data_IF_765134875803
#
_entry.id   IF_765134875803
#
_cell.length_a   1.000
_cell.length_b   1.000
_cell.length_c   1.000
_cell.angle_alpha   90.00
_cell.angle_beta   90.00
_cell.angle_gamma   90.00
#
_symmetry.space_group_name_H-M   'P 1'
#
loop_
_entity.id
_entity.type
_entity.pdbx_description
1 polymer ?
#
# COMPACT_ATOMS: atom_id res chain seq x y z
N UNK A 1 34.88 -12.96 -10.44
CA UNK A 1 33.30 -12.93 -10.06
C UNK A 1 33.39 -11.46 -8.95
N UNK A 2 34.35 -10.70 -8.98
CA UNK A 2 33.97 -9.79 -7.73
C UNK A 2 33.80 -8.50 -7.85
N UNK A 3 33.27 -7.65 -9.11
CA UNK A 3 33.27 -6.14 -9.02
C UNK A 3 32.53 -6.11 -9.48
N UNK A 4 31.49 -6.72 -10.03
CA UNK A 4 30.53 -6.42 -10.93
C UNK A 4 29.35 -5.05 -10.31
N UNK A 5 29.41 -5.19 -9.10
CA UNK A 5 28.41 -4.19 -8.38
C UNK A 5 29.20 -2.72 -8.08
N UNK A 6 30.42 -2.78 -8.00
CA UNK A 6 30.71 -1.72 -8.34
C UNK A 6 30.60 -0.71 -9.64
N UNK A 7 30.87 -1.70 -10.84
CA UNK A 7 30.46 -1.59 -12.22
C UNK A 7 28.83 -0.80 -12.38
N UNK A 8 27.89 -1.57 -11.75
CA UNK A 8 26.58 -1.01 -11.55
C UNK A 8 26.09 0.17 -10.91
N UNK A 9 27.26 0.66 -10.41
CA UNK A 9 27.10 1.99 -9.08
C UNK A 9 27.63 2.78 -9.61
N UNK A 10 28.99 2.68 -10.72
CA UNK A 10 29.51 3.78 -11.53
C UNK A 10 28.57 3.96 -12.42
N UNK A 11 27.89 2.98 -13.09
CA UNK A 11 26.40 3.27 -14.07
C UNK A 11 25.61 4.61 -14.00
N UNK A 12 25.18 3.84 -12.76
CA UNK A 12 24.31 4.85 -12.30
C UNK A 12 24.25 6.69 -12.10
N UNK A 13 25.96 6.12 -10.87
CA UNK A 13 26.58 7.65 -10.75
C UNK A 13 26.64 8.24 -12.41
N UNK A 14 26.99 8.12 -12.96
CA UNK A 14 27.67 8.38 -14.74
C UNK A 14 25.59 8.71 -15.06
N UNK A 15 25.07 8.82 -14.55
CA UNK A 15 23.29 8.84 -14.86
C UNK A 15 22.67 7.95 -16.01
N UNK A 16 23.43 6.94 -16.43
CA UNK A 16 22.76 5.61 -17.22
C UNK A 16 21.66 5.09 -16.21
N UNK A 17 20.42 4.36 -16.63
CA UNK A 17 19.13 3.55 -16.08
C UNK A 17 20.10 2.24 -15.95
N UNK A 18 19.87 1.52 -14.82
CA UNK A 18 20.09 -0.11 -14.78
C UNK A 18 18.85 -0.53 -15.57
N UNK A 19 19.19 -1.83 -16.70
CA UNK A 19 18.26 -2.74 -17.34
C UNK A 19 17.36 -3.30 -16.14
N UNK A 20 16.42 -4.27 -16.13
CA UNK A 20 15.07 -4.72 -15.25
C UNK A 20 16.30 -6.10 -14.61
N UNK A 21 17.57 -6.84 -15.52
CA UNK A 21 18.25 -7.93 -14.98
C UNK A 21 19.28 -7.20 -13.74
N UNK A 22 19.52 -6.12 -14.29
CA UNK A 22 20.99 -5.27 -13.52
C UNK A 22 20.29 -4.72 -12.06
N UNK A 23 19.18 -3.93 -12.22
CA UNK A 23 18.44 -3.92 -11.29
C UNK A 23 17.62 -5.41 -10.50
N UNK A 24 17.61 -6.23 -11.14
CA UNK A 24 17.17 -7.39 -10.17
C UNK A 24 18.14 -7.69 -9.11
N UNK A 25 19.93 -8.16 -10.13
CA UNK A 25 20.97 -8.60 -9.40
C UNK A 25 21.23 -7.58 -8.42
N UNK A 26 21.14 -6.05 -8.45
CA UNK A 26 22.20 -5.33 -7.43
C UNK A 26 20.60 -5.41 -6.49
N UNK A 27 19.48 -5.88 -6.11
CA UNK A 27 18.62 -5.70 -5.48
C UNK A 27 19.10 -7.04 -4.64
N UNK A 28 19.50 -8.13 -5.75
CA UNK A 28 19.63 -9.59 -4.92
C UNK A 28 20.93 -9.02 -3.90
N UNK A 29 21.98 -8.94 -4.12
CA UNK A 29 22.91 -8.61 -3.94
C UNK A 29 23.08 -7.97 -2.14
N UNK A 30 22.20 -6.90 -2.53
CA UNK A 30 22.03 -5.64 -1.30
C UNK A 30 21.21 -7.11 -0.24
N UNK A 31 19.99 -6.90 -0.84
CA UNK A 31 18.83 -8.29 0.21
C UNK A 31 19.66 -9.33 0.57
N UNK A 32 20.70 -9.98 0.16
CA UNK A 32 21.17 -11.36 0.72
C UNK A 32 22.67 -10.82 1.36
N UNK A 33 22.69 -9.31 1.50
CA UNK A 33 23.90 -8.66 2.55
C UNK A 33 25.41 -8.66 2.10
N UNK A 34 24.77 -9.11 0.70
CA UNK A 34 26.73 -9.30 0.33
C UNK A 34 27.28 -7.77 -0.26
N UNK A 35 26.31 -6.56 -0.03
CA UNK A 35 26.84 -5.55 -0.49
C UNK A 35 27.07 -5.34 0.73
N UNK A 36 28.34 -3.99 0.62
CA UNK A 36 28.75 -3.52 2.13
C UNK A 36 27.41 -1.97 2.78
N UNK A 37 27.48 -1.43 3.16
CA UNK A 37 26.73 -0.06 3.39
C UNK A 37 26.91 1.06 2.89
N UNK A 38 28.34 1.07 2.60
CA UNK A 38 28.77 2.39 1.37
C UNK A 38 28.27 2.03 -0.04
N UNK A 39 28.62 1.24 -0.53
CA UNK A 39 27.74 0.04 -1.91
C UNK A 39 26.20 0.56 -1.86
N UNK A 40 25.50 0.14 -1.00
CA UNK A 40 23.91 0.19 -0.36
C UNK A 40 23.87 1.58 -0.63
N UNK A 41 24.47 2.75 0.15
CA UNK A 41 24.57 4.09 0.44
C UNK A 41 24.48 4.67 -0.63
N UNK A 42 25.49 4.32 -2.26
CA UNK A 42 26.03 4.74 -2.80
C UNK A 42 24.78 4.50 -4.09
N UNK A 43 24.11 3.17 -3.87
CA UNK A 43 23.70 2.81 -5.22
C UNK A 43 22.06 3.33 -4.89
N UNK A 44 21.69 3.68 -3.28
CA UNK A 44 20.38 4.19 -3.50
C UNK A 44 20.58 5.76 -3.54
N UNK A 45 21.27 6.36 -3.06
CA UNK A 45 21.20 7.50 -3.27
C UNK A 45 21.76 8.16 -5.05
N UNK A 46 22.39 7.51 -5.43
CA UNK A 46 22.59 7.47 -7.06
C UNK A 46 21.02 7.31 -7.97
N UNK A 47 20.76 6.38 -7.30
CA UNK A 47 19.51 6.33 -8.37
C UNK A 47 18.24 7.29 -7.84
N UNK A 48 18.38 7.62 -6.44
CA UNK A 48 17.37 8.81 -6.00
C UNK A 48 17.42 10.03 -6.72
N UNK A 49 18.81 10.33 -7.10
CA UNK A 49 19.39 11.99 -7.30
C UNK A 49 18.61 11.95 -8.72
N UNK A 50 19.46 10.55 -9.68
CA UNK A 50 18.88 10.53 -10.93
C UNK A 50 17.44 10.87 -11.54
N UNK A 51 17.05 9.81 -10.33
CA UNK A 51 15.39 9.36 -10.48
C UNK A 51 15.02 7.82 -11.11
N UNK A 52 14.52 7.30 -10.36
CA UNK A 52 14.51 5.71 -10.67
C UNK A 52 13.33 5.24 -11.89
N UNK A 53 13.70 4.63 -13.02
CA UNK A 53 12.86 4.08 -14.13
C UNK A 53 12.08 3.23 -13.64
N UNK A 54 10.78 2.58 -14.20
CA UNK A 54 10.30 1.90 -14.33
C UNK A 54 10.74 -0.11 -14.16
N UNK A 55 11.83 -0.28 -15.36
CA UNK A 55 12.80 -1.30 -15.17
C UNK A 55 13.36 -1.46 -13.93
N UNK A 56 14.10 -0.30 -13.58
CA UNK A 56 14.33 -0.41 -12.07
C UNK A 56 13.80 -1.21 -11.36
N UNK A 57 12.61 0.08 -10.97
CA UNK A 57 11.70 -0.31 -10.14
C UNK A 57 11.31 -1.86 -10.11
N UNK A 58 10.68 -2.65 -11.04
CA UNK A 58 10.21 -4.27 -11.82
C UNK A 58 11.22 -4.96 -11.29
N UNK A 59 12.37 -4.63 -11.83
CA UNK A 59 13.58 -5.65 -10.96
C UNK A 59 14.10 -5.71 -9.95
N UNK A 60 13.82 -4.41 -8.92
CA UNK A 60 13.95 -4.65 -7.55
C UNK A 60 13.15 -5.38 -6.69
N UNK A 61 11.65 -4.85 -7.14
CA UNK A 61 10.49 -5.82 -6.74
C UNK A 61 10.13 -7.06 -7.35
N UNK A 62 10.80 -7.56 -8.37
CA UNK A 62 10.40 -8.85 -8.73
C UNK A 62 11.70 -9.72 -7.42
N UNK A 63 12.81 -8.98 -7.25
CA UNK A 63 13.20 -9.70 -6.81
C UNK A 63 13.08 -10.10 -4.67
N UNK A 64 12.84 -8.72 -4.56
CA UNK A 64 11.50 -8.48 -3.22
C UNK A 64 10.89 -9.91 -3.65
N UNK A 65 10.04 -9.81 -4.14
CA UNK A 65 8.94 -11.03 -4.22
C UNK A 65 9.36 -12.06 -4.12
N UNK A 66 10.63 -12.06 -4.72
CA UNK A 66 11.29 -13.81 -4.70
C UNK A 66 11.89 -13.92 -3.79
N UNK A 67 11.73 -13.22 -2.63
CA UNK A 67 12.49 -13.71 -1.35
C UNK A 67 11.57 -13.59 -0.06
N UNK A 68 10.64 -13.18 -0.51
CA UNK A 68 9.16 -13.03 0.71
C UNK A 68 9.02 -14.31 1.16
N UNK A 69 7.88 -13.98 2.27
CA UNK A 69 7.48 -15.40 2.91
C UNK A 69 6.10 -15.05 2.38
N UNK A 70 5.51 -16.32 1.32
CA UNK A 70 3.96 -16.31 0.68
C UNK A 70 2.79 -16.16 1.88
N UNK A 71 2.03 -15.74 1.62
CA UNK A 71 0.42 -16.32 2.37
C UNK A 71 -0.06 -16.21 1.25
N UNK A 72 -1.50 -17.68 0.86
CA UNK A 72 -2.35 -17.99 0.34
C UNK A 72 -3.20 -17.09 0.80
N UNK A 73 -4.21 -16.76 -0.55
CA UNK A 73 -5.20 -15.96 -0.52
C UNK A 73 -6.11 -16.37 -1.27
N UNK A 74 -7.50 -15.62 -1.63
CA UNK A 74 -8.48 -16.45 -2.94
C UNK A 74 -7.80 -15.66 -3.96
N UNK A 75 -8.13 -15.80 -5.40
CA UNK A 75 -7.70 -15.18 -6.50
C UNK A 75 -8.20 -13.88 -6.89
N UNK A 76 -9.26 -13.66 -6.33
CA UNK A 76 -10.24 -12.35 -5.98
C UNK A 76 -9.78 -11.41 -5.19
N UNK A 77 -8.98 -11.57 -4.67
CA UNK A 77 -8.36 -10.83 -3.44
C UNK A 77 -7.69 -9.53 -3.64
N UNK A 78 -7.80 -8.49 -2.71
CA UNK A 78 -7.25 -7.14 -3.40
C UNK A 78 -6.25 -6.60 -2.08
N UNK A 79 -5.61 -5.64 -2.39
CA UNK A 79 -4.81 -4.88 -1.35
C UNK A 79 -5.17 -3.81 -1.28
N UNK A 80 -5.34 -2.79 -0.59
CA UNK A 80 -5.83 -1.30 -0.34
C UNK A 80 -4.60 -0.83 0.37
N UNK A 81 -3.37 -0.12 -0.24
CA UNK A 81 -2.30 -0.02 0.19
C UNK A 81 -1.40 1.49 -0.20
N UNK A 82 -0.55 2.11 0.71
CA UNK A 82 0.08 3.11 -0.24
C UNK A 82 2.01 3.09 0.29
N UNK A 83 1.95 3.56 0.03
CA UNK A 83 3.82 3.90 0.33
C UNK A 83 3.89 4.50 1.47
N UNK A 84 3.02 4.76 2.00
CA UNK A 84 3.30 6.26 3.58
C UNK A 84 4.35 7.14 3.20
N UNK A 85 4.77 8.07 3.81
CA UNK A 85 6.03 8.83 3.82
C UNK A 85 5.08 10.20 3.19
N UNK A 86 3.85 10.46 3.44
CA UNK A 86 3.44 11.65 2.79
C UNK A 86 3.68 12.91 3.48
N UNK A 87 3.76 12.65 4.71
CA UNK A 87 3.75 13.34 6.21
C UNK A 87 2.46 14.16 6.65
N UNK A 88 1.45 13.58 6.21
CA UNK A 88 0.48 14.00 6.26
C UNK A 88 -0.51 13.90 7.16
N UNK A 89 0.48 12.93 8.40
CA UNK A 89 -0.80 12.65 10.04
C UNK A 89 -2.15 12.60 10.10
N UNK A 90 -2.72 11.71 8.72
CA UNK A 90 -3.67 11.43 8.46
C UNK A 90 -4.57 10.45 9.37
N UNK A 91 -5.73 9.82 9.31
CA UNK A 91 -6.17 8.99 9.73
C UNK A 91 -5.75 7.60 8.94
N UNK A 92 -6.11 6.25 9.40
CA UNK A 92 -5.75 5.36 8.58
C UNK A 92 -6.91 4.59 7.53
N UNK A 93 -6.49 5.88 6.50
CA UNK A 93 -7.78 5.69 5.30
C UNK A 93 -7.76 4.82 4.84
N UNK A 94 -6.96 3.75 4.76
CA UNK A 94 -6.62 2.87 3.93
C UNK A 94 -7.02 1.33 4.70
N UNK A 95 -7.21 1.42 5.83
CA UNK A 95 -7.25 0.45 6.67
C UNK A 95 -8.85 0.09 6.81
N UNK A 96 -9.59 1.69 6.94
CA UNK A 96 -10.83 1.86 7.22
C UNK A 96 -11.49 1.42 5.79
N UNK A 97 -10.79 1.76 4.77
CA UNK A 97 -11.11 1.61 3.60
C UNK A 97 -11.48 0.28 3.31
N UNK A 98 -10.25 -0.81 3.31
CA UNK A 98 -10.22 -2.28 3.54
C UNK A 98 -11.04 -3.11 4.16
N UNK A 99 -11.60 -2.45 5.52
CA UNK A 99 -12.37 -3.06 6.34
C UNK A 99 -14.00 -2.87 5.69
N UNK A 100 -14.32 -1.58 5.07
CA UNK A 100 -15.36 -1.46 4.21
C UNK A 100 -15.32 -2.31 2.87
N UNK A 101 -14.55 -2.37 2.25
CA UNK A 101 -14.32 -3.42 1.33
C UNK A 101 -15.06 -5.13 1.45
N UNK A 102 -14.33 -5.20 2.97
CA UNK A 102 -14.56 -6.51 3.28
C UNK A 102 -15.74 -6.33 3.82
N UNK A 103 -16.65 -5.78 4.08
CA UNK A 103 -17.92 -6.01 4.60
C UNK A 103 -18.66 -6.12 3.47
N UNK A 104 -18.44 -5.35 2.05
CA UNK A 104 -18.96 -5.82 0.99
C UNK A 104 -18.50 -7.04 0.28
N UNK A 105 -17.82 -7.77 0.71
CA UNK A 105 -17.69 -9.05 0.74
C UNK A 105 -16.58 -9.69 -0.60
N UNK A 106 -15.56 -8.45 -0.52
CA UNK A 106 -14.83 -8.59 -0.91
C UNK A 106 -13.48 -9.05 -0.16
N UNK A 107 -12.80 -10.68 -0.84
CA UNK A 107 -11.53 -10.93 0.65
C UNK A 107 -10.15 -10.14 0.02
N UNK A 108 -9.68 -9.04 1.27
CA UNK A 108 -8.84 -8.69 1.46
C UNK A 108 -7.66 -9.19 2.01
N UNK A 109 -6.34 -8.91 1.39
CA UNK A 109 -5.14 -9.59 2.32
C UNK A 109 -4.73 -8.37 1.62
N UNK A 110 -4.38 -7.61 3.32
CA UNK A 110 -4.12 -6.10 3.38
C UNK A 110 -2.53 -6.39 3.75
N UNK A 111 -1.55 -5.65 2.46
CA UNK A 111 -0.53 -5.29 3.56
C UNK A 111 -0.19 -4.18 3.85
N UNK A 112 0.90 -4.18 5.18
CA UNK A 112 1.00 -2.82 5.99
C UNK A 112 2.11 -2.87 7.10
N UNK A 113 2.47 -1.94 7.48
CA UNK A 113 3.57 -1.53 8.27
C UNK A 113 3.10 -0.69 9.70
N UNK A 114 3.97 -0.84 10.53
CA UNK A 114 4.22 0.55 11.55
C UNK A 114 4.48 1.46 10.53
N UNK A 115 4.10 2.86 11.72
CA UNK A 115 4.25 4.13 11.56
C UNK A 115 6.03 4.75 11.48
N UNK A 116 6.76 4.76 10.33
CA UNK A 116 8.11 5.45 10.21
C UNK A 116 8.19 6.74 10.17
N UNK A 117 7.38 7.56 10.01
CA UNK A 117 7.56 9.18 10.00
C UNK A 117 5.95 9.89 10.35
N UNK A 118 5.02 8.65 10.16
CA UNK A 118 3.59 9.29 10.98
C UNK A 118 3.44 9.06 12.45
N UNK A 119 2.80 9.36 13.45
CA UNK A 119 2.38 8.42 14.53
C UNK A 119 1.37 7.77 14.77
N UNK A 120 1.48 6.89 13.32
CA UNK A 120 0.04 5.39 13.58
C UNK A 120 0.24 4.97 12.52
N UNK A 121 0.73 3.69 12.33
CA UNK A 121 0.68 2.64 10.89
C UNK A 121 -0.63 1.59 10.66
N UNK A 122 -0.66 1.49 9.77
CA UNK A 122 -1.83 0.34 9.53
C UNK A 122 -1.69 -0.62 10.96
N UNK A 123 -0.13 -1.22 11.01
CA UNK A 123 -0.47 -2.20 12.02
C UNK A 123 -0.87 -1.83 13.58
N UNK A 124 -0.55 -0.42 13.92
CA UNK A 124 -0.54 0.13 14.98
C UNK A 124 -2.00 0.55 15.51
N UNK A 125 -2.62 0.64 14.80
CA UNK A 125 -3.84 0.89 14.49
C UNK A 125 -4.62 -0.63 15.24
N UNK A 126 -4.03 -1.26 13.84
CA UNK A 126 -5.11 -2.84 13.99
C UNK A 126 -4.73 -3.25 15.36
N UNK A 127 -3.44 -3.15 16.01
CA UNK A 127 -2.83 -4.09 17.22
C UNK A 127 -3.80 -2.99 18.69
N UNK A 128 -4.02 -2.08 18.36
CA UNK A 128 -4.52 -1.23 19.57
C UNK A 128 -6.31 -1.62 19.28
N UNK A 129 -7.02 -1.92 18.48
CA UNK A 129 -8.08 -2.81 18.29
C UNK A 129 -8.03 -4.15 18.20
N UNK A 130 -7.22 -4.74 18.73
CA UNK A 130 -7.18 -5.89 19.40
C UNK A 130 -6.71 -6.70 18.38
N UNK A 131 -6.51 -6.57 16.64
CA UNK A 131 -5.76 -7.69 16.02
C UNK A 131 -4.70 -8.24 16.60
N UNK A 132 -4.31 -9.23 16.53
CA UNK A 132 -2.73 -9.96 16.82
C UNK A 132 -2.01 -9.72 15.47
N UNK A 133 -0.93 -8.77 14.97
CA UNK A 133 -0.45 -8.39 14.12
C UNK A 133 0.56 -9.59 13.63
N UNK A 134 1.53 -9.81 14.84
CA UNK A 134 2.80 -10.86 14.03
C UNK A 134 2.07 -12.26 14.00
N UNK A 135 1.23 -12.73 12.89
CA UNK A 135 0.85 -14.22 12.61
C UNK A 135 2.12 -14.65 11.69
N UNK A 136 1.68 -15.98 11.77
CA UNK A 136 2.50 -17.05 10.61
C UNK A 136 1.42 -17.32 9.07
N UNK A 137 2.25 -17.41 8.13
CA UNK A 137 1.37 -17.34 7.19
C UNK A 137 0.39 -17.83 6.84
N UNK A 138 0.29 -19.37 7.60
CA UNK A 138 -1.32 -19.87 7.55
C UNK A 138 -2.18 -19.55 8.44
N UNK A 139 -2.16 -18.86 9.70
CA UNK A 139 -3.09 -17.66 10.50
C UNK A 139 -3.33 -16.69 9.48
N UNK A 140 -2.50 -16.26 8.79
CA UNK A 140 -3.12 -14.79 7.64
C UNK A 140 -4.08 -15.79 7.00
N UNK A 141 -3.62 -16.95 6.11
CA UNK A 141 -4.11 -17.41 5.17
C UNK A 141 -5.59 -17.50 6.01
N UNK A 142 -5.59 -18.20 7.68
CA UNK A 142 -7.20 -18.45 7.90
C UNK A 142 -8.18 -17.22 7.74
N UNK A 143 -7.24 -15.70 8.49
CA UNK A 143 -8.27 -14.80 8.69
C UNK A 143 -8.72 -14.12 7.32
N UNK A 144 -7.76 -14.43 5.87
CA UNK A 144 -8.14 -13.91 4.80
C UNK A 144 -9.87 -14.87 4.50
N UNK A 145 -9.76 -16.12 4.67
CA UNK A 145 -10.96 -17.09 4.30
C UNK A 145 -11.93 -16.98 5.51
N UNK A 146 -11.38 -16.88 6.78
CA UNK A 146 -12.96 -16.66 7.70
C UNK A 146 -13.36 -15.71 7.52
N UNK A 147 -12.38 -14.46 7.78
CA UNK A 147 -12.75 -13.37 8.15
C UNK A 147 -13.41 -12.61 7.28
N UNK A 148 -12.88 -12.73 6.29
CA UNK A 148 -12.74 -11.72 4.76
C UNK A 148 -11.69 -10.79 4.35
N UNK A 149 -10.88 -10.95 5.57
CA UNK A 149 -9.63 -9.94 5.77
C UNK A 149 -8.65 -10.44 6.70
N UNK A 150 -7.35 -10.40 6.18
CA UNK A 150 -6.09 -10.63 6.69
C UNK A 150 -5.22 -9.33 6.47
N UNK A 151 -4.14 -9.25 7.80
CA UNK A 151 -3.52 -8.28 7.80
C UNK A 151 -1.83 -8.78 7.71
N UNK A 152 -1.36 -8.13 6.89
CA UNK A 152 0.48 -9.25 6.52
C UNK A 152 1.19 -7.91 7.03
N UNK A 153 2.05 -8.33 8.01
CA UNK A 153 3.05 -6.95 8.80
C UNK A 153 4.33 -7.22 7.94
N UNK A 154 4.67 -6.04 6.89
CA UNK A 154 5.58 -6.14 6.03
C UNK A 154 7.32 -6.52 6.61
N UNK A 155 7.42 -6.28 7.69
CA UNK A 155 8.96 -7.02 8.53
C UNK A 155 8.81 -8.40 8.50
N UNK A 156 7.37 -9.22 8.72
CA UNK A 156 7.46 -10.65 8.64
C UNK A 156 7.53 -11.36 7.72
N UNK A 157 7.27 -11.05 6.25
CA UNK A 157 6.85 -11.33 5.19
C UNK A 157 8.34 -10.79 4.40
N UNK A 158 9.10 -9.77 4.56
CA UNK A 158 10.33 -9.42 4.27
C UNK A 158 11.75 -9.46 4.54
N UNK A 159 11.82 -10.77 5.29
CA UNK A 159 13.15 -10.70 6.14
C UNK A 159 14.17 -10.45 5.41
N UNK A 160 14.63 -10.35 4.01
CA UNK A 160 15.76 -9.99 3.23
C UNK A 160 15.82 -8.43 3.36
N UNK A 161 14.78 -7.72 4.12
CA UNK A 161 15.08 -6.29 3.95
C UNK A 161 15.79 -6.23 5.26
N UNK A 162 16.08 -6.82 6.19
CA UNK A 162 16.74 -6.37 7.16
C UNK A 162 18.37 -6.36 6.89
N UNK A 163 18.67 -6.95 6.05
CA UNK A 163 19.63 -6.10 5.07
C UNK A 163 20.51 -4.77 5.21
N UNK A 164 19.26 -4.46 4.42
CA UNK A 164 19.43 -3.36 3.58
C UNK A 164 18.98 -2.06 5.23
N UNK A 165 17.82 -2.05 5.95
CA UNK A 165 17.28 -1.42 7.12
C UNK A 165 17.89 -0.47 7.76
N UNK A 166 19.37 -0.98 8.10
CA UNK A 166 19.94 0.09 8.63
C UNK A 166 20.54 1.15 7.84
N UNK A 167 21.00 0.93 6.74
CA UNK A 167 21.68 2.00 5.73
C UNK A 167 20.56 2.86 5.40
N UNK A 168 19.19 2.33 5.12
CA UNK A 168 18.17 3.19 5.23
C UNK A 168 17.68 3.93 5.80
N UNK A 169 18.15 3.65 7.18
CA UNK A 169 17.84 4.46 8.50
C UNK A 169 19.16 6.10 8.70
N UNK A 170 20.27 5.59 8.82
CA UNK A 170 21.63 6.36 8.52
C UNK A 170 21.02 7.15 7.58
N UNK A 171 20.60 7.00 6.20
CA UNK A 171 20.53 7.62 5.07
C UNK A 171 19.02 8.55 5.58
N UNK A 172 18.18 8.15 6.18
CA UNK A 172 16.97 9.24 6.95
C UNK A 172 16.05 10.01 5.44
N UNK A 173 16.26 9.56 4.53
CA UNK A 173 15.58 10.12 3.47
C UNK A 173 14.87 9.04 2.82
N UNK A 174 13.77 9.35 1.63
CA UNK A 174 13.25 8.16 0.66
C UNK A 174 14.20 7.66 -0.20
N UNK A 175 14.25 6.36 -0.34
CA UNK A 175 14.77 5.72 -1.55
C UNK A 175 13.48 4.85 -2.29
N UNK A 176 14.22 4.18 -3.29
CA UNK A 176 13.25 3.45 -4.38
C UNK A 176 12.82 2.59 -3.37
N UNK A 177 13.23 1.90 -1.86
CA UNK A 177 12.74 0.87 -1.45
C UNK A 177 10.47 1.35 -0.63
N UNK A 178 11.03 2.77 -0.75
CA UNK A 178 9.71 3.48 -0.30
C UNK A 178 8.61 3.12 -1.35
N UNK A 179 8.65 2.73 -2.59
CA UNK A 179 8.11 2.18 -4.14
C UNK A 179 7.87 1.35 -3.89
N UNK A 180 8.83 0.19 -3.32
CA UNK A 180 8.81 -1.59 -3.15
C UNK A 180 8.12 -2.29 -2.73
N UNK A 181 7.28 -1.73 -1.20
CA UNK A 181 6.62 -1.72 -0.42
C UNK A 181 4.34 -2.44 -0.90
N UNK A 182 3.94 -1.03 -1.74
CA UNK A 182 2.83 -1.83 -2.15
C UNK A 182 2.84 -2.38 -3.09
N UNK A 183 3.58 -2.78 -3.68
CA UNK A 183 4.02 -3.68 -5.61
C UNK A 183 4.73 -5.14 -5.15
N UNK A 184 4.66 -5.44 -3.66
CA UNK A 184 5.36 -6.76 -3.23
C UNK A 184 4.27 -7.41 -1.85
N UNK A 185 3.07 -7.27 -2.14
CA UNK A 185 2.17 -7.89 -1.23
C UNK A 185 2.36 -9.70 -1.43
N UNK A 186 2.43 -9.81 -0.26
CA UNK A 186 2.92 -11.16 0.36
C UNK A 186 1.76 -12.39 -0.54
N UNK A 187 0.50 -11.91 -0.65
CA UNK A 187 -0.34 -12.72 -1.24
C UNK A 187 -0.54 -12.84 -2.41
N UNK A 188 0.67 -11.91 -3.29
CA UNK A 188 0.59 -11.97 -5.10
C UNK A 188 -0.41 -11.72 -5.38
N UNK A 189 -1.62 -10.83 -4.89
CA UNK A 189 -2.67 -10.32 -5.74
C UNK A 189 -2.65 -9.61 -6.69
N UNK A 190 -3.16 -9.63 -7.32
CA UNK A 190 -3.38 -9.04 -8.90
C UNK A 190 -4.57 -8.22 -8.80
N UNK A 191 -5.01 -7.22 -7.71
CA UNK A 191 -5.63 -6.39 -7.86
C UNK A 191 -5.46 -5.18 -6.58
N UNK A 192 -4.96 -4.30 -7.18
CA UNK A 192 -4.55 -2.99 -5.82
C UNK A 192 -5.66 -1.59 -6.11
N UNK A 193 -5.66 -0.98 -4.91
CA UNK A 193 -5.69 0.52 -4.66
C UNK A 193 -4.44 0.76 -4.41
N UNK A 194 -3.91 1.39 -5.18
CA UNK A 194 -1.78 1.97 -4.14
C UNK A 194 -2.19 3.24 -3.86
N UNK A 195 -1.49 4.17 -2.91
CA UNK A 195 -1.42 5.38 -2.35
C UNK A 195 -0.40 5.94 -3.44
N UNK A 196 0.07 7.01 -3.10
CA UNK A 196 1.68 7.26 -3.61
C UNK A 196 1.82 8.50 -3.13
N UNK A 197 3.49 8.85 -2.59
CA UNK A 197 3.76 10.16 -1.93
C UNK A 197 3.87 11.12 -2.82
N UNK A 198 4.03 11.16 -4.32
CA UNK A 198 3.58 11.85 -4.89
C UNK A 198 3.11 11.42 -6.36
N UNK A 199 3.15 12.59 -7.07
CA UNK A 199 2.68 12.57 -8.53
C UNK A 199 3.16 11.76 -9.80
N UNK A 200 4.50 12.41 -9.53
CA UNK A 200 5.29 11.28 -10.37
C UNK A 200 5.16 10.32 -10.39
N UNK A 201 5.17 9.65 -9.48
CA UNK A 201 4.92 7.70 -9.55
C UNK A 201 3.69 7.33 -9.82
N UNK A 202 2.31 8.08 -10.04
CA UNK A 202 1.08 7.27 -10.48
C UNK A 202 1.60 6.17 -12.00
N UNK A 203 1.88 7.42 -12.83
CA UNK A 203 1.83 6.17 -13.99
C UNK A 203 2.92 5.51 -13.80
N UNK A 204 4.09 5.59 -13.47
CA UNK A 204 5.67 4.60 -13.34
C UNK A 204 5.05 3.22 -12.51
N UNK A 205 4.36 3.40 -11.22
CA UNK A 205 3.51 2.41 -10.63
C UNK A 205 3.09 1.42 -11.33
N UNK A 206 1.88 1.81 -12.41
CA UNK A 206 0.74 1.70 -13.07
C UNK A 206 1.34 0.64 -13.58
N UNK A 207 2.57 1.17 -14.33
CA UNK A 207 3.64 0.63 -15.53
C UNK A 207 4.17 -0.81 -14.83
N UNK A 208 4.76 -0.20 -13.64
CA UNK A 208 5.50 -1.67 -12.87
C UNK A 208 4.71 -2.49 -12.69
N UNK A 209 3.50 -2.52 -12.45
CA UNK A 209 2.26 -3.05 -11.61
C UNK A 209 2.04 -3.59 -13.00
N UNK A 210 1.59 -3.88 -14.00
CA UNK A 210 1.37 -4.54 -15.42
C UNK A 210 2.60 -5.05 -15.42
N UNK A 211 3.76 -5.01 -15.29
CA UNK A 211 4.82 -5.78 -15.78
C UNK A 211 5.30 -6.91 -14.51
N UNK A 212 4.59 -6.55 -13.55
CA UNK A 212 4.65 -7.98 -12.42
C UNK A 212 2.98 -8.47 -12.64
N UNK A 213 2.92 -8.51 -13.82
CA UNK A 213 1.30 -8.99 -13.81
C UNK A 213 -0.03 -8.85 -13.00
N UNK A 214 0.21 -7.57 -12.47
CA UNK A 214 -1.06 -7.55 -12.11
C UNK A 214 -2.28 -6.93 -13.56
N UNK A 215 -3.31 -7.06 -12.27
CA UNK A 215 -4.80 -7.52 -13.73
C UNK A 215 -5.62 -5.95 -13.29
N UNK A 216 -5.61 -5.52 -12.61
CA UNK A 216 -6.31 -4.52 -11.99
C UNK A 216 -5.79 -3.36 -11.16
N UNK A 217 -5.22 -2.02 -11.33
CA UNK A 217 -4.31 -1.52 -9.94
C UNK A 217 -5.16 0.18 -10.51
N UNK A 218 -5.31 0.86 -9.41
CA UNK A 218 -5.32 1.82 -9.28
C UNK A 218 -4.35 2.50 -8.40
N UNK A 219 -3.25 4.05 -9.17
CA UNK A 219 -2.56 4.69 -8.32
C UNK A 219 -3.00 5.91 -8.04
N UNK A 220 -2.80 6.60 -6.97
CA UNK A 220 -3.80 7.38 -6.88
C UNK A 220 -2.73 8.45 -5.67
N UNK A 221 -2.74 9.92 -6.19
CA UNK A 221 -1.77 10.87 -5.44
C UNK A 221 -2.91 12.36 -5.40
N UNK A 222 -3.49 12.07 -3.92
CA UNK A 222 -4.15 13.63 -3.62
C UNK A 222 -3.49 14.91 -4.24
N UNK A 223 -3.95 15.99 -4.43
CA UNK A 223 -3.70 16.98 -4.63
C UNK A 223 -3.34 18.07 -3.32
N UNK A 224 -3.77 17.64 -2.33
CA UNK A 224 -2.88 18.42 -1.26
C UNK A 224 -2.01 17.15 -0.62
N UNK A 225 -1.26 15.82 -1.68
CA UNK A 225 -0.40 15.10 -1.19
C UNK A 225 -0.71 14.18 -0.27
N UNK A 226 -1.69 13.96 -0.40
CA UNK A 226 -1.80 12.65 0.08
C UNK A 226 -1.87 11.47 -0.17
N UNK A 227 -1.19 10.05 -0.11
CA UNK A 227 -1.18 8.71 -0.43
C UNK A 227 -2.71 8.32 -0.67
N UNK A 228 -3.48 8.90 -0.92
CA UNK A 228 -4.72 8.53 -0.80
C UNK A 228 -5.56 8.99 -1.65
N UNK A 229 -6.93 8.31 -1.99
CA UNK A 229 -7.94 9.58 -2.87
C UNK A 229 -8.56 10.62 -1.91
N UNK A 230 -7.99 11.79 -2.05
CA UNK A 230 -8.56 12.96 -1.12
C UNK A 230 -10.15 13.57 -1.45
N UNK A 231 -11.01 14.34 0.09
CA UNK A 231 -11.69 14.74 -0.16
C UNK A 231 -11.19 16.27 0.14
N UNK A 232 -9.93 16.61 -0.06
CA UNK A 232 -9.24 18.11 0.02
C UNK A 232 -9.71 18.66 -1.79
N UNK A 233 -9.63 18.26 -2.49
CA UNK A 233 -9.64 18.18 -3.86
C UNK A 233 -8.79 17.62 -4.88
N UNK A 234 -8.84 17.76 -6.18
CA UNK A 234 -8.75 16.29 -7.00
C UNK A 234 -7.35 15.73 -6.57
N UNK A 235 -7.74 14.19 -7.02
CA UNK A 235 -6.76 13.32 -6.95
C UNK A 235 -6.66 12.82 -8.92
N UNK A 236 -5.35 12.73 -8.82
CA UNK A 236 -4.40 12.22 -9.79
C UNK A 236 -4.75 10.73 -9.97
N UNK A 237 -5.05 10.20 -11.13
CA UNK A 237 -5.03 8.49 -10.51
C UNK A 237 -4.61 8.21 -11.97
N UNK A 238 -3.38 6.85 -11.99
CA UNK A 238 -3.55 5.54 -13.31
C UNK A 238 -3.74 4.47 -12.90
N UNK A 239 -4.37 4.57 -13.53
CA UNK A 239 -5.33 3.17 -14.04
C UNK A 239 -4.77 2.26 -14.95
N UNK A 240 -4.55 0.96 -14.37
CA UNK A 240 -4.09 -0.23 -14.97
C UNK A 240 -5.39 -1.18 -15.15
N UNK A 241 -5.85 -1.50 -16.54
CA UNK A 241 -7.13 -1.60 -16.60
C UNK A 241 -7.50 -2.27 -18.41
N UNK A 242 -7.38 -3.84 -18.56
CA UNK A 242 -7.38 -4.45 -19.66
C UNK A 242 -6.02 -4.21 -20.58
N UNK A 243 -5.06 -4.44 -19.47
CA UNK A 243 -3.63 -4.27 -20.15
C UNK A 243 -3.12 -3.07 -20.18
N UNK A 244 -3.75 -1.97 -19.89
CA UNK A 244 -4.09 -1.04 -20.51
C UNK A 244 -3.61 0.25 -19.53
N UNK A 245 -2.62 1.00 -19.35
CA UNK A 245 -2.44 2.63 -18.48
C UNK A 245 -3.14 3.62 -18.90
N UNK A 246 -4.51 4.02 -18.25
CA UNK A 246 -4.84 5.31 -18.64
C UNK A 246 -4.70 6.25 -17.71
N UNK A 247 -4.50 7.65 -17.60
CA UNK A 247 -4.60 9.00 -16.45
C UNK A 247 -5.76 9.62 -15.85
N UNK A 248 -6.24 9.62 -15.21
CA UNK A 248 -7.46 10.60 -15.16
C UNK A 248 -7.57 10.97 -13.56
N UNK A 249 -8.40 12.45 -13.55
CA UNK A 249 -8.54 13.10 -11.93
C UNK A 249 -10.34 12.68 -12.08
N UNK A 250 -10.04 12.44 -10.55
CA UNK A 250 -11.50 12.54 -9.78
C UNK A 250 -11.32 13.14 -8.35
N UNK A 251 -13.29 13.57 -8.23
CA UNK A 251 -12.94 14.87 -7.59
C UNK A 251 -14.27 13.91 -6.41
N UNK A 252 -14.21 14.98 -5.21
CA UNK A 252 -15.04 13.75 -4.39
C UNK A 252 -16.74 14.70 -4.94
N UNK A 253 -17.08 15.37 -5.35
CA UNK A 253 -18.18 15.70 -6.07
C UNK A 253 -18.56 15.30 -7.27
N UNK A 254 -17.74 14.44 -7.44
CA UNK A 254 -18.28 13.70 -8.39
C UNK A 254 -19.31 12.63 -8.15
N UNK A 255 -18.86 11.94 -6.83
CA UNK A 255 -20.23 11.17 -6.08
C UNK A 255 -20.88 11.64 -5.09
N UNK A 256 -21.22 12.87 -4.78
CA UNK A 256 -21.75 14.13 -4.16
C UNK A 256 -21.30 14.01 -2.55
N UNK A 257 -19.70 13.78 -2.70
CA UNK A 257 -18.86 14.02 -1.00
C UNK A 257 -18.67 15.42 -1.40
N UNK A 258 -18.28 16.35 -0.32
CA UNK A 258 -18.41 17.42 0.01
C UNK A 258 -16.98 17.97 -0.01
N UNK A 259 -16.03 18.99 -0.33
CA UNK A 259 -14.59 18.92 0.22
C UNK A 259 -14.70 19.16 1.46
N UNK A 260 -13.82 18.28 2.13
CA UNK A 260 -13.12 18.63 3.53
C UNK A 260 -12.08 19.64 3.47
N UNK A 261 -11.79 20.05 4.89
CA UNK A 261 -10.71 21.00 4.83
C UNK A 261 -9.77 19.80 5.60
N UNK A 262 -8.47 20.10 4.90
CA UNK A 262 -7.22 18.76 4.93
C UNK A 262 -6.82 18.61 6.94
N UNK A 263 -7.57 19.73 7.84
CA UNK A 263 -7.51 19.68 9.04
C UNK A 263 -8.44 18.76 9.62
N UNK A 264 -9.75 18.26 9.24
CA UNK A 264 -10.35 17.43 8.96
C UNK A 264 -10.27 16.34 8.91
N UNK A 265 -8.96 15.63 8.32
CA UNK A 265 -8.49 14.79 8.12
C UNK A 265 -7.23 14.37 9.13
N UNK A 266 -6.98 14.86 9.65
CA UNK A 266 -5.44 14.72 10.57
C UNK A 266 -6.27 13.80 11.76
N UNK A 267 -5.18 13.11 11.72
CA UNK A 267 -5.27 11.76 12.69
C UNK A 267 -4.43 12.13 14.23
N UNK A 268 -4.35 11.32 14.59
CA UNK A 268 -3.67 11.50 15.98
C UNK A 268 -2.40 9.91 16.20
N UNK A 269 -1.97 9.89 17.51
CA UNK A 269 -1.95 8.08 17.73
C UNK A 269 -2.29 7.33 17.67
N UNK A 270 -2.11 5.97 17.49
CA UNK A 270 -2.92 4.75 17.37
C UNK A 270 -4.17 4.89 18.01
N UNK A 271 -4.01 5.01 19.41
CA UNK A 271 -5.37 4.63 19.94
C UNK A 271 -6.25 6.36 19.75
N UNK A 272 -6.40 7.31 19.59
CA UNK A 272 -6.93 8.41 18.61
C UNK A 272 -7.98 8.07 17.53
N UNK A 273 -6.40 7.39 16.58
CA UNK A 273 -6.68 6.75 15.17
C UNK A 273 -7.92 5.75 15.26
N UNK A 274 -7.75 4.65 16.62
CA UNK A 274 -8.45 3.59 16.59
C UNK A 274 -9.71 3.91 17.35
N UNK A 275 -9.83 4.99 18.08
CA UNK A 275 -11.49 5.01 18.71
C UNK A 275 -12.33 6.35 17.32
N UNK A 276 -11.38 6.59 16.54
CA UNK A 276 -11.70 7.49 15.45
C UNK A 276 -12.28 6.77 14.12
N UNK A 277 -11.63 5.16 13.92
CA UNK A 277 -12.08 4.32 12.89
C UNK A 277 -13.26 3.47 13.44
N UNK A 278 -13.17 3.07 14.83
CA UNK A 278 -14.78 2.84 15.67
C UNK A 278 -15.61 3.13 15.19
N UNK A 279 -15.72 4.65 15.54
CA UNK A 279 -16.34 5.64 15.40
C UNK A 279 -17.03 5.42 13.68
N UNK A 280 -15.94 5.85 12.86
CA UNK A 280 -16.99 5.36 11.44
C UNK A 280 -17.61 3.90 11.29
N UNK A 281 -17.01 2.68 11.76
CA UNK A 281 -17.47 1.44 11.84
C UNK A 281 -19.05 1.45 12.33
N UNK A 282 -19.19 1.94 13.42
CA UNK A 282 -20.60 2.48 14.52
C UNK A 282 -21.26 3.39 13.50
N UNK A 283 -20.77 3.87 12.54
CA UNK A 283 -21.94 4.47 11.62
C UNK A 283 -21.53 5.88 12.26
N UNK A 284 -20.74 6.51 12.72
CA UNK A 284 -20.69 8.17 12.83
C UNK A 284 -20.30 8.63 11.34
N UNK A 285 -21.28 9.83 11.12
CA UNK A 285 -20.99 10.27 9.88
C UNK A 285 -19.38 11.62 10.22
N UNK A 286 -19.07 12.38 9.06
CA UNK A 286 -18.42 12.90 8.97
C UNK A 286 -16.92 13.09 7.68
N UNK A 287 -15.78 13.71 7.58
CA UNK A 287 -14.81 13.87 6.96
C UNK A 287 -13.95 12.30 6.95
N UNK A 288 -13.88 11.91 7.88
CA UNK A 288 -13.14 10.23 8.09
C UNK A 288 -14.06 9.45 7.04
N UNK A 289 -15.21 9.18 7.68
CA UNK A 289 -16.33 8.54 6.36
C UNK A 289 -16.62 8.60 5.40
N UNK A 290 -16.24 9.74 5.37
CA UNK A 290 -16.37 10.26 3.73
C UNK A 290 -15.03 9.70 2.70
N UNK A 291 -13.91 9.96 2.83
CA UNK A 291 -13.29 9.57 2.45
C UNK A 291 -12.67 8.13 2.39
N UNK A 292 -13.21 7.69 3.38
CA UNK A 292 -12.81 6.22 3.77
C UNK A 292 -13.76 5.56 2.52
N UNK A 293 -15.25 5.96 2.70
CA UNK A 293 -16.19 5.08 1.41
C UNK A 293 -15.61 5.71 0.32
N UNK A 294 -14.80 7.13 -0.12
CA UNK A 294 -14.01 7.37 -1.61
C UNK A 294 -12.99 6.23 -1.84
N UNK A 295 -12.29 6.21 -0.66
CA UNK A 295 -11.46 4.97 -1.18
C UNK A 295 -11.93 3.81 -1.25
N UNK A 296 -12.74 3.87 -0.95
CA UNK A 296 -13.60 1.80 -0.56
C UNK A 296 -14.04 2.00 -1.80
N UNK A 297 -14.90 3.28 -2.00
CA UNK A 297 -15.54 2.92 -3.83
C UNK A 297 -14.43 2.50 -4.74
N UNK A 298 -13.28 3.09 -4.86
CA UNK A 298 -12.15 2.44 -5.57
C UNK A 298 -11.65 1.29 -5.65
N UNK A 299 -11.59 0.93 -4.19
CA UNK A 299 -11.42 -0.64 -3.83
C UNK A 299 -11.96 -1.13 -4.87
N UNK A 300 -13.26 -1.25 -4.79
CA UNK A 300 -14.53 -1.90 -5.26
C UNK A 300 -14.58 -2.29 -6.55
N UNK A 301 -14.22 -0.68 -7.07
CA UNK A 301 -13.99 -0.64 -9.04
C UNK A 301 -12.95 -1.91 -9.10
N UNK A 302 -11.87 -1.78 -8.28
CA UNK A 302 -10.58 -2.55 -8.56
C UNK A 302 -10.81 -3.61 -8.30
N UNK A 303 -11.88 -4.58 -7.46
CA UNK A 303 -12.29 -5.86 -6.93
C UNK A 303 -13.04 -6.56 -8.20
N UNK A 304 -13.52 -5.31 -9.25
CA UNK A 304 -14.83 -5.82 -10.26
C UNK A 304 -16.11 -5.64 -9.49
N UNK A 305 -16.11 -5.39 -8.34
CA UNK A 305 -17.63 -5.49 -7.99
C UNK A 305 -18.37 -3.69 -7.97
N UNK A 306 -17.87 -3.38 -8.44
CA UNK A 306 -18.36 -1.35 -8.94
C UNK A 306 -17.95 -1.43 -10.54
N UNK A 307 -18.78 -0.61 -11.22
CA UNK A 307 -18.64 0.15 -12.54
C UNK A 307 -17.73 1.28 -12.45
N UNK A 308 -18.54 1.96 -11.57
CA UNK A 308 -17.91 3.56 -11.06
C UNK A 308 -18.22 3.76 -9.87
N UNK A 309 -17.46 5.01 -9.37
CA UNK A 309 -17.58 5.57 -7.97
C UNK A 309 -18.68 5.61 -7.52
N UNK A 310 -19.72 6.27 -8.19
CA UNK A 310 -21.07 6.49 -7.41
C UNK A 310 -21.78 5.23 -7.42
N UNK A 311 -21.75 3.76 -7.68
CA UNK A 311 -21.99 2.90 -7.41
C UNK A 311 -21.21 2.21 -6.40
N UNK A 312 -19.25 2.47 -6.57
CA UNK A 312 -18.77 1.80 -5.10
C UNK A 312 -19.22 3.05 -4.47
N UNK A 313 -19.31 3.93 -3.86
CA UNK A 313 -19.93 4.12 -2.98
C UNK A 313 -20.97 4.05 -2.16
N UNK A 314 -22.02 3.91 -2.80
CA UNK A 314 -23.47 3.26 -2.75
C UNK A 314 -23.22 1.70 -1.80
N UNK A 315 -22.28 1.01 -2.72
CA UNK A 315 -21.85 -0.16 -1.60
C UNK A 315 -21.26 -0.17 -0.86
N UNK A 316 -20.18 0.86 -0.92
CA UNK A 316 -19.11 0.94 0.27
C UNK A 316 -19.93 1.53 2.00
N UNK A 317 -20.99 2.64 1.23
CA UNK A 317 -22.00 3.12 2.33
C UNK A 317 -22.68 2.07 3.10
N UNK A 318 -23.47 0.93 2.38
CA UNK A 318 -24.31 0.47 2.64
C UNK A 318 -23.21 -0.84 3.34
N UNK A 319 -22.13 -1.33 3.13
CA UNK A 319 -21.48 -1.91 4.68
C UNK A 319 -20.80 -1.39 5.22
N UNK A 320 -21.03 0.06 5.66
CA UNK A 320 -20.96 0.72 6.83
C UNK A 320 -22.47 0.86 7.42
N UNK A 321 -23.33 0.98 7.07
CA UNK A 321 -24.46 1.56 7.55
C UNK A 321 -24.83 -0.11 7.64
N UNK A 322 -24.83 -0.73 7.24
CA UNK A 322 -25.51 -2.33 7.40
C UNK A 322 -24.64 -3.14 8.48
N UNK A 323 -23.62 -2.28 9.35
CA UNK A 323 -22.34 -2.93 10.37
C UNK A 323 -21.72 -4.30 9.66
N UNK A 324 -21.42 -4.66 8.56
CA UNK A 324 -20.86 -5.69 7.98
C UNK A 324 -19.48 -5.12 8.09
N UNK A 325 -18.82 -3.93 7.43
CA UNK A 325 -17.78 -3.28 7.93
C UNK A 325 -16.80 -3.87 9.66
N UNK A 326 -18.17 -3.37 10.23
CA UNK A 326 -17.41 -3.27 11.89
C UNK A 326 -17.50 -5.09 12.27
N UNK A 327 -18.37 -5.94 11.35
CA UNK A 327 -18.60 -7.31 11.66
C UNK A 327 -17.03 -8.10 11.35
N UNK A 328 -16.61 -7.62 10.28
CA UNK A 328 -15.24 -7.78 9.61
C UNK A 328 -14.13 -7.42 10.63
N UNK A 329 -13.79 -6.69 11.03
CA UNK A 329 -13.01 -6.41 12.09
C UNK A 329 -12.85 -7.65 13.56
N UNK A 330 -14.29 -7.35 14.05
CA UNK A 330 -14.91 -8.22 15.21
C UNK A 330 -14.40 -9.77 14.72
N UNK A 331 -14.40 -10.04 13.56
CA UNK A 331 -14.17 -11.58 12.94
C UNK A 331 -12.58 -11.45 12.47
N UNK A 332 -12.19 -10.37 12.61
CA UNK A 332 -10.63 -10.41 12.22
C UNK A 332 -10.22 -10.85 13.20
N UNK A 333 -10.25 -10.07 14.11
CA UNK A 333 -9.16 -9.83 15.86
C UNK A 333 -9.91 -11.30 16.26
N UNK A 334 -10.92 -11.67 16.39
CA UNK A 334 -11.37 -13.52 16.85
C UNK A 334 -10.56 -14.14 15.87
N UNK A 335 -9.98 -14.27 14.48
CA UNK A 335 -9.62 -15.19 14.16
C UNK A 335 -8.35 -15.18 14.47
N UNK A 336 -7.76 -13.76 14.52
CA UNK A 336 -6.30 -13.68 14.70
C UNK A 336 -5.88 -14.41 15.84
N UNK A 337 -6.30 -14.45 16.88
CA UNK A 337 -5.87 -14.37 18.54
C UNK A 337 -6.71 -15.97 18.63
N UNK A 338 -7.26 -16.71 17.93
CA UNK A 338 -7.78 -17.92 17.75
C UNK A 338 -6.09 -18.83 17.84
N UNK A 339 -5.90 -20.15 19.05
CA UNK A 339 -4.90 -20.68 19.11
C UNK A 339 -5.22 -22.00 17.64
#
# INVERSE_FOLDING_TARGET
>A
MSDDFKGLIAKVAGGSPLTREESSHAFDRMMSGEATPSQMGAMLMAMRVRGETVDEITGAASTMRAKMQKVAAPPDAIDVVGTGGDASGSYNISTCAALIAAGAGVPVAKHGNRALSSKSGAADVLGTLGVKIELRPDEITRCIYEAGIGFMFAPAHHPATKNVAPTRVELGTRTIFNLLGPISNPAGVKRQMIGVFSRQWIEPMAQVSKLLGSETVWVAHGSDGLDEITTSGPTHIAALENGTVRTFDINPEDIGIPRAKPEALKGGDAQANATALMAVLNGSKGPYRDIAILNAAAALIVAGRAKDLKEGAAIAAKSLDSGEAGSRLERLIKVSNAQ
#
